data_IF_524869931904
#
_entry.id   IF_524869931904
#
_cell.length_a   1.000
_cell.length_b   1.000
_cell.length_c   1.000
_cell.angle_alpha   90.00
_cell.angle_beta   90.00
_cell.angle_gamma   90.00
#
_symmetry.space_group_name_H-M   'P 1'
#
loop_
_entity.id
_entity.type
_entity.pdbx_description
1 polymer ?
#
# COMPACT_ATOMS: atom_id res chain seq x y z
N UNK A 1 -19.51 16.83 6.27
CA UNK A 1 -18.02 16.20 7.02
C UNK A 1 -16.96 16.35 6.04
N UNK A 2 -16.57 16.90 6.12
CA UNK A 2 -15.02 16.74 5.27
C UNK A 2 -14.73 15.67 4.43
N UNK A 3 -15.12 15.87 3.06
CA UNK A 3 -14.47 14.79 2.42
C UNK A 3 -13.13 15.21 2.23
N UNK A 4 -12.21 14.93 2.98
CA UNK A 4 -10.83 15.01 2.65
C UNK A 4 -10.54 13.79 1.74
N UNK A 5 -10.15 13.87 0.60
CA UNK A 5 -9.70 13.10 -0.51
C UNK A 5 -9.10 11.91 0.02
N UNK A 6 -9.77 10.48 0.18
CA UNK A 6 -8.99 9.51 0.06
C UNK A 6 -7.16 9.37 0.32
N UNK A 7 -6.46 9.03 1.53
CA UNK A 7 -5.08 8.86 1.44
C UNK A 7 -4.71 7.77 0.19
N UNK A 8 -5.20 6.95 -0.46
CA UNK A 8 -4.75 6.01 -1.05
C UNK A 8 -4.79 6.55 -2.44
N UNK A 9 -5.90 7.45 -2.75
CA UNK A 9 -5.77 7.96 -4.27
C UNK A 9 -4.64 8.62 -4.67
N UNK A 10 -3.75 9.54 -4.12
CA UNK A 10 -2.50 9.83 -4.53
C UNK A 10 -1.23 9.19 -4.70
N UNK A 11 -1.41 8.17 -3.77
CA UNK A 11 -0.26 7.02 -3.90
C UNK A 11 -0.24 6.06 -5.58
N UNK A 12 -2.01 5.43 -5.75
CA UNK A 12 -2.22 4.43 -6.71
C UNK A 12 -2.36 5.45 -7.90
N UNK A 13 -2.97 6.83 -7.79
CA UNK A 13 -2.16 7.68 -8.78
C UNK A 13 -1.06 7.95 -9.30
N UNK A 14 -0.40 7.95 -8.53
CA UNK A 14 1.29 8.13 -8.87
C UNK A 14 2.27 7.16 -9.55
N UNK A 15 1.68 6.00 -8.75
CA UNK A 15 1.87 4.05 -9.33
C UNK A 15 1.76 4.21 -11.13
N UNK A 16 0.21 4.80 -10.73
CA UNK A 16 -0.32 4.13 -12.00
C UNK A 16 0.69 5.03 -13.44
N UNK A 17 0.93 6.73 -13.02
CA UNK A 17 1.36 7.43 -13.63
C UNK A 17 2.70 7.02 -14.29
N UNK A 18 3.94 6.33 -13.20
CA UNK A 18 5.16 5.67 -13.07
C UNK A 18 5.16 4.63 -14.09
N UNK A 19 4.25 3.68 -14.07
CA UNK A 19 4.41 2.30 -14.84
C UNK A 19 4.07 3.12 -16.01
N UNK A 20 2.72 3.92 -16.42
CA UNK A 20 2.59 4.40 -17.68
C UNK A 20 4.11 4.66 -18.27
N UNK A 21 4.85 6.10 -17.69
CA UNK A 21 5.99 6.72 -18.19
C UNK A 21 7.19 5.26 -18.39
N UNK A 22 7.26 4.01 -17.66
CA UNK A 22 8.05 2.96 -17.67
C UNK A 22 7.59 2.27 -18.75
N UNK A 23 6.24 2.14 -19.38
CA UNK A 23 6.05 1.56 -20.64
C UNK A 23 5.92 2.17 -21.37
N UNK A 24 6.19 3.11 -21.18
CA UNK A 24 6.32 4.47 -23.15
C UNK A 24 7.76 4.59 -23.29
N UNK A 25 8.16 4.50 -22.27
CA UNK A 25 9.85 4.72 -22.39
C UNK A 25 10.29 3.40 -22.77
N UNK A 26 10.21 2.09 -22.45
CA UNK A 26 10.76 0.29 -22.95
C UNK A 26 9.90 0.05 -24.27
N UNK A 27 8.93 0.96 -24.74
CA UNK A 27 7.64 0.65 -25.73
C UNK A 27 7.12 -1.24 -25.26
N UNK A 28 7.24 -1.04 -24.05
CA UNK A 28 6.81 -2.55 -23.68
C UNK A 28 5.75 -2.55 -22.39
N UNK A 29 5.12 -3.70 -22.17
CA UNK A 29 4.22 -3.75 -21.26
C UNK A 29 4.87 -4.56 -19.78
N UNK A 30 4.65 -3.80 -18.88
CA UNK A 30 5.19 -4.19 -17.68
C UNK A 30 3.90 -4.79 -16.74
N UNK A 31 3.42 -5.90 -17.32
CA UNK A 31 2.66 -6.80 -16.58
C UNK A 31 2.98 -7.31 -15.06
N UNK A 32 3.72 -7.45 -15.00
CA UNK A 32 4.57 -7.45 -13.52
C UNK A 32 4.32 -6.60 -12.58
N UNK A 33 4.60 -5.40 -12.66
CA UNK A 33 4.40 -4.16 -12.04
C UNK A 33 3.07 -3.45 -11.80
N UNK A 34 2.14 -4.14 -12.83
CA UNK A 34 0.70 -3.70 -12.98
C UNK A 34 0.57 -4.81 -11.55
N UNK A 35 0.47 -5.98 -11.95
CA UNK A 35 0.10 -7.25 -10.70
C UNK A 35 0.61 -7.01 -9.58
N UNK A 36 1.78 -6.20 -9.42
CA UNK A 36 2.20 -5.90 -8.00
C UNK A 36 1.34 -4.39 -7.30
N UNK A 37 1.33 -3.30 -8.80
CA UNK A 37 0.06 -2.52 -7.83
C UNK A 37 -1.09 -3.10 -7.67
N UNK A 38 -1.80 -3.67 -8.41
CA UNK A 38 -2.95 -4.14 -7.95
C UNK A 38 -3.11 -4.85 -6.77
N UNK A 39 -1.92 -6.01 -6.40
CA UNK A 39 -1.52 -6.56 -4.78
C UNK A 39 -1.70 -5.58 -3.77
N UNK A 40 -1.25 -4.70 -4.19
CA UNK A 40 -0.81 -3.78 -3.01
C UNK A 40 -2.31 -2.77 -2.61
N UNK A 41 -2.91 -2.63 -3.91
CA UNK A 41 -4.04 -2.09 -3.61
C UNK A 41 -5.34 -2.88 -2.73
N UNK A 42 -4.84 -4.03 -3.15
CA UNK A 42 -5.54 -4.93 -2.24
C UNK A 42 -5.13 -5.76 -0.73
N UNK A 43 -3.62 -4.99 -0.22
CA UNK A 43 -3.24 -4.86 0.50
C UNK A 43 -3.65 -4.04 1.79
N UNK A 44 -3.15 -2.86 1.13
CA UNK A 44 -3.42 -1.61 1.58
C UNK A 44 -4.96 -1.45 2.62
N UNK A 45 -6.19 -2.38 1.99
CA UNK A 45 -7.46 -2.40 2.96
C UNK A 45 -7.66 -3.37 3.80
N UNK A 46 -7.05 -3.94 3.87
CA UNK A 46 -6.48 -5.48 4.93
C UNK A 46 -6.46 -4.46 6.39
N UNK A 47 -7.35 -5.08 7.03
CA UNK A 47 -7.50 -4.86 8.57
C UNK A 47 -7.88 -6.37 8.97
N UNK A 48 -7.37 -6.34 10.11
CA UNK A 48 -7.27 -7.72 11.45
C UNK A 48 -8.73 -7.70 11.77
N UNK A 49 -9.79 -9.11 10.87
CA UNK A 49 -10.71 -9.33 11.42
C UNK A 49 -11.26 -9.76 13.06
N UNK A 50 -9.79 -10.14 13.83
CA UNK A 50 -10.53 -10.22 15.12
C UNK A 50 -9.11 -9.14 16.11
N UNK A 51 -9.66 -9.00 17.27
CA UNK A 51 -8.77 -8.37 17.53
C UNK A 51 -8.19 -9.27 18.42
N UNK A 52 -7.00 -9.75 19.43
CA UNK A 52 -6.87 -10.76 20.22
C UNK A 52 -7.60 -11.09 21.00
N UNK A 53 -8.16 -12.15 21.21
CA UNK A 53 -8.52 -12.73 22.66
C UNK A 53 -7.45 -12.29 23.58
N UNK A 54 -8.47 -12.09 24.72
CA UNK A 54 -7.50 -11.67 25.87
C UNK A 54 -6.25 -12.52 26.00
N UNK A 55 -5.25 -11.85 25.58
CA UNK A 55 -3.52 -12.24 26.14
C UNK A 55 -3.60 -12.42 27.61
N UNK A 56 -2.47 -13.05 28.32
CA UNK A 56 -2.38 -12.82 29.49
C UNK A 56 -0.84 -12.31 29.30
N UNK A 57 -0.59 -11.76 30.31
CA UNK A 57 1.07 -10.15 30.22
C UNK A 57 1.82 -11.31 29.71
N UNK A 58 2.16 -12.47 29.70
CA UNK A 58 3.22 -13.78 29.14
C UNK A 58 3.22 -13.24 27.38
N UNK A 59 2.18 -13.76 27.49
CA UNK A 59 1.47 -13.57 25.62
C UNK A 59 1.77 -12.74 25.08
N UNK A 60 1.77 -11.17 26.27
CA UNK A 60 1.46 -10.07 25.19
C UNK A 60 2.88 -10.03 25.20
N UNK A 61 4.00 -10.17 26.31
CA UNK A 61 5.16 -10.08 25.92
C UNK A 61 5.85 -10.72 24.58
N UNK A 62 5.36 -11.83 24.66
CA UNK A 62 6.10 -12.94 23.22
C UNK A 62 5.46 -11.92 21.70
N UNK A 63 4.03 -11.53 21.57
CA UNK A 63 3.77 -10.59 20.31
C UNK A 63 4.64 -9.40 20.42
N UNK A 64 4.70 -8.68 21.03
CA UNK A 64 5.63 -7.73 21.26
C UNK A 64 7.04 -8.20 20.83
N UNK A 65 7.60 -8.80 21.51
CA UNK A 65 9.33 -9.79 20.92
C UNK A 65 9.01 -9.82 19.76
N UNK A 66 8.07 -10.65 19.19
CA UNK A 66 7.78 -10.77 17.50
C UNK A 66 7.30 -9.62 16.30
N UNK A 67 6.96 -8.58 17.22
CA UNK A 67 6.33 -7.59 16.65
C UNK A 67 7.89 -6.46 16.52
N UNK A 68 8.91 -6.76 17.37
CA UNK A 68 10.09 -6.12 17.45
C UNK A 68 10.60 -6.73 16.40
N UNK A 69 10.81 -7.61 16.17
CA UNK A 69 11.96 -8.75 15.29
C UNK A 69 11.14 -8.80 14.11
N UNK A 70 10.16 -8.34 13.80
CA UNK A 70 9.46 -8.10 12.13
C UNK A 70 10.00 -7.02 11.79
N UNK A 71 9.65 -5.80 13.28
CA UNK A 71 10.11 -3.94 12.45
C UNK A 71 11.41 -4.09 12.21
N UNK A 72 12.61 -5.34 12.84
CA UNK A 72 13.96 -4.75 12.68
C UNK A 72 13.85 -5.63 11.03
N UNK A 73 13.32 -6.57 10.75
CA UNK A 73 13.61 -7.32 9.50
C UNK A 73 13.46 -6.61 8.25
N UNK A 74 12.21 -5.62 8.89
CA UNK A 74 11.57 -4.59 7.61
C UNK A 74 12.67 -3.43 7.58
N UNK A 75 13.00 -3.30 8.59
CA UNK A 75 13.92 -1.75 8.94
C UNK A 75 15.44 -2.47 7.88
N UNK A 76 16.02 -3.67 8.27
CA UNK A 76 16.82 -4.06 7.97
C UNK A 76 16.80 -4.13 5.70
N UNK A 77 15.59 -5.05 5.68
CA UNK A 77 15.40 -4.58 4.51
C UNK A 77 15.18 -3.48 3.73
N UNK A 78 14.51 -2.20 4.50
CA UNK A 78 14.32 -1.16 3.73
C UNK A 78 15.85 -0.47 3.98
N UNK A 79 16.87 -0.49 4.45
CA UNK A 79 18.09 0.08 4.39
C UNK A 79 18.84 -0.63 3.31
N UNK A 80 18.58 -2.03 3.64
CA UNK A 80 19.55 -2.27 2.41
C UNK A 80 19.47 -2.25 0.52
N UNK A 81 17.49 -1.55 0.75
CA UNK A 81 16.98 -0.91 -0.35
C UNK A 81 17.81 0.26 -0.85
N UNK A 82 18.10 1.03 0.15
CA UNK A 82 18.03 2.82 0.01
C UNK A 82 19.58 2.53 -0.17
N UNK A 83 20.29 1.61 0.82
CA UNK A 83 21.98 1.48 0.44
C UNK A 83 22.60 1.10 -1.01
N UNK A 84 21.53 0.24 -1.29
CA UNK A 84 21.66 -0.28 -2.69
C UNK A 84 21.65 0.64 -4.04
N UNK A 85 20.23 1.29 -3.76
CA UNK A 85 20.03 2.20 -4.99
C UNK A 85 19.95 3.93 -4.22
N UNK A 86 20.30 4.28 -4.54
CA UNK A 86 20.01 6.11 -3.86
C UNK A 86 19.44 6.83 -4.48
N UNK A 87 18.82 6.58 -5.57
CA UNK A 87 18.05 7.04 -6.55
C UNK A 87 16.35 6.89 -5.83
N UNK A 88 16.90 5.33 -5.38
CA UNK A 88 15.55 4.83 -4.56
C UNK A 88 15.21 5.73 -3.51
N UNK A 89 15.86 5.80 -2.77
CA UNK A 89 16.02 6.69 -1.30
C UNK A 89 15.51 7.90 -1.44
N UNK A 90 15.88 8.93 -2.77
CA UNK A 90 15.75 10.18 -2.92
C UNK A 90 14.09 10.10 -3.25
N UNK A 91 13.21 8.88 -4.39
CA UNK A 91 11.90 9.05 -4.56
C UNK A 91 11.13 8.26 -3.75
N UNK A 92 11.34 7.62 -2.63
CA UNK A 92 10.73 7.51 -1.23
C UNK A 92 11.07 8.48 -0.16
N UNK A 93 11.68 9.60 -0.36
CA UNK A 93 11.97 10.77 0.60
C UNK A 93 10.83 11.80 -0.16
N UNK A 94 10.98 11.98 -1.13
CA UNK A 94 10.62 13.26 -2.24
C UNK A 94 9.13 12.56 -2.46
N UNK A 95 8.57 11.23 -1.78
CA UNK A 95 7.20 11.40 -2.68
C UNK A 95 6.90 10.63 -0.67
N UNK A 96 7.08 10.96 0.05
CA UNK A 96 6.89 10.77 1.52
C UNK A 96 5.90 11.19 2.38
N UNK A 97 5.33 12.58 1.36
CA UNK A 97 3.66 13.18 2.09
C UNK A 97 2.55 12.10 1.34
N UNK A 98 2.58 11.74 0.00
CA UNK A 98 2.04 10.70 -0.49
C UNK A 98 1.81 9.21 0.19
N UNK A 99 2.82 8.26 0.48
CA UNK A 99 2.65 7.18 0.92
C UNK A 99 2.82 6.68 2.39
N UNK A 100 3.39 7.73 3.37
CA UNK A 100 3.00 8.09 4.69
C UNK A 100 1.85 8.04 5.50
N UNK A 101 0.93 8.78 4.76
CA UNK A 101 -0.75 8.58 5.16
C UNK A 101 -1.24 7.33 4.66
N UNK A 102 -0.65 6.62 3.60
CA UNK A 102 -1.49 4.79 3.31
C UNK A 102 -0.72 4.37 4.34
N UNK A 103 0.58 4.14 4.59
CA UNK A 103 0.77 3.25 5.73
C UNK A 103 0.57 3.33 7.12
N UNK A 104 0.25 5.35 7.47
CA UNK A 104 -0.22 5.33 8.83
C UNK A 104 -1.46 5.15 9.48
N UNK A 105 -2.32 5.11 7.94
CA UNK A 105 -3.67 4.89 8.53
C UNK A 105 -4.26 4.08 9.17
N UNK A 106 -5.14 4.39 10.15
CA UNK A 106 -6.17 3.01 11.32
C UNK A 106 -6.63 2.31 10.32
N UNK A 107 -7.29 1.83 11.40
CA UNK A 107 -8.06 0.36 10.73
C UNK A 107 -9.25 1.23 9.84
N UNK A 108 -9.75 2.15 10.73
CA UNK A 108 -10.94 2.66 9.93
C UNK A 108 -11.06 3.06 8.69
N UNK A 109 -10.16 4.16 9.03
CA UNK A 109 -9.30 4.89 7.50
C UNK A 109 -9.19 3.65 6.33
N UNK A 110 -8.66 2.35 6.72
CA UNK A 110 -8.36 1.51 5.80
C UNK A 110 -9.44 1.01 4.87
N UNK A 111 -10.45 0.39 5.80
CA UNK A 111 -11.93 0.36 5.25
C UNK A 111 -12.25 1.26 4.35
N UNK A 112 -12.18 2.59 4.62
CA UNK A 112 -12.93 3.76 3.56
C UNK A 112 -11.77 3.47 2.22
N UNK A 113 -10.77 2.62 1.92
CA UNK A 113 -9.71 2.71 0.89
C UNK A 113 -10.71 2.19 -0.44
N UNK A 114 -10.09 2.79 -1.20
CA UNK A 114 -10.30 1.94 -2.55
C UNK A 114 -9.50 1.05 -3.09
N UNK A 115 -9.87 -0.31 -2.74
CA UNK A 115 -8.98 -1.53 -3.29
C UNK A 115 -9.00 -1.48 -4.92
N UNK A 116 -7.71 -1.44 -5.84
CA UNK A 116 -7.70 -1.08 -7.52
C UNK A 116 -8.61 -2.11 -8.02
N UNK A 117 -10.35 -1.73 -7.51
CA UNK A 117 -10.89 -2.19 -8.68
C UNK A 117 -10.75 -1.49 -10.03
N UNK A 118 -10.10 -1.91 -10.82
CA UNK A 118 -10.15 -1.26 -12.06
C UNK A 118 -12.09 -1.33 -12.55
N UNK A 119 -12.18 0.33 -12.53
CA UNK A 119 -13.67 0.21 -12.92
C UNK A 119 -13.84 0.10 -14.57
N UNK A 120 -13.65 -1.33 -14.51
CA UNK A 120 -14.25 -1.75 -15.89
C UNK A 120 -15.89 -1.26 -15.81
N UNK A 121 -16.34 -0.45 -16.72
CA UNK A 121 -17.66 0.17 -17.07
C UNK A 121 -18.71 -0.87 -17.54
N UNK A 122 -19.22 -1.52 -16.48
CA UNK A 122 -20.54 -2.17 -17.29
C UNK A 122 -21.87 -1.41 -16.66
N UNK A 123 -21.53 0.13 -17.07
CA UNK A 123 -23.19 0.33 -17.68
C UNK A 123 -23.68 0.21 -19.29
N UNK A 124 -24.49 -0.98 -18.81
CA UNK A 124 -24.84 -0.95 -20.35
C UNK A 124 -25.66 -2.54 -19.34
N UNK A 125 -27.17 -2.49 -19.85
CA UNK A 125 -28.20 -1.69 -20.35
C UNK A 125 -29.64 -2.28 -19.97
N UNK A 126 -30.79 -1.19 -19.67
CA UNK A 126 -31.86 -1.83 -19.62
C UNK A 126 -32.65 -2.74 -20.33
N UNK A 127 -33.52 -3.16 -20.00
CA UNK A 127 -34.54 -4.37 -20.63
C UNK A 127 -34.87 -5.32 -21.46
N UNK A 128 -35.87 -6.39 -20.31
CA UNK A 128 -36.91 -6.55 -20.66
C UNK A 128 -38.26 -7.10 -19.88
#
# INVERSE_FOLDING_TARGET
MAEGSKPDVPLFQLLTELLQQVESMSNQEEVELRAKIEALGLEVTKVPEQAPKHLDELEIAAELDKLSSRLDNVDKMISSAMDSDPEVKSLLSSTADIWMPVITASADERRGFAGTSSEGSQEEKSKQ
#
